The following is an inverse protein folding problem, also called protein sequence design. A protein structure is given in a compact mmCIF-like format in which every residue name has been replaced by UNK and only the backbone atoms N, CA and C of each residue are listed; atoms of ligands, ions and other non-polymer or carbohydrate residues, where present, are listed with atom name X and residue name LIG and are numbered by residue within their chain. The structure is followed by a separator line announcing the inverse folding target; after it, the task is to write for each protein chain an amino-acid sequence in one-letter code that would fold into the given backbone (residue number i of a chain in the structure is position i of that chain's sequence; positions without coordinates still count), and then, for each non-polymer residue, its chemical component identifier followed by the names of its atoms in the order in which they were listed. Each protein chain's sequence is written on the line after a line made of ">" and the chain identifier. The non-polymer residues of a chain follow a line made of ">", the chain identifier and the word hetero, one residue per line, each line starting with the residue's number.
data_IF_807019629316
#
_entry.id   IF_807019629316
#
_cell.length_a   1.000
_cell.length_b   1.000
_cell.length_c   1.000
_cell.angle_alpha   90.00
_cell.angle_beta   90.00
_cell.angle_gamma   90.00
#
_symmetry.space_group_name_H-M   'P 1'
#
loop_
_entity.id
_entity.type
_entity.pdbx_description
1 polymer ?
#
# COMPACT_ATOMS: atom_id res chain seq x y z
N UNK A 1 -4.33 8.66 -16.36
CA UNK A 1 -5.08 7.22 -16.54
C UNK A 1 -4.20 6.21 -17.15
N UNK A 2 -3.55 6.67 -18.57
CA UNK A 2 -2.82 5.59 -19.44
C UNK A 2 -1.67 5.02 -18.46
N UNK A 3 -0.96 6.39 -17.69
CA UNK A 3 0.41 6.61 -17.39
C UNK A 3 0.24 5.29 -16.13
N UNK A 4 -0.69 5.39 -14.90
CA UNK A 4 -0.90 4.42 -13.79
C UNK A 4 -1.07 3.32 -14.41
N UNK A 5 -2.05 3.19 -15.71
CA UNK A 5 -2.40 1.28 -16.27
C UNK A 5 -1.19 0.43 -16.77
N UNK A 6 0.19 1.89 -17.16
CA UNK A 6 1.31 1.51 -17.77
C UNK A 6 1.82 0.77 -16.36
N UNK A 7 2.51 1.65 -15.17
CA UNK A 7 2.97 1.61 -13.83
C UNK A 7 2.20 0.09 -13.29
N UNK A 8 0.90 -0.13 -13.32
CA UNK A 8 0.18 -1.36 -13.23
C UNK A 8 0.87 -2.61 -13.93
N UNK A 9 0.72 -2.65 -15.16
CA UNK A 9 1.23 -3.54 -15.85
C UNK A 9 2.58 -4.12 -15.42
N UNK A 10 3.41 -2.41 -15.45
CA UNK A 10 5.29 -2.81 -14.74
C UNK A 10 5.42 -3.74 -13.64
N UNK A 11 4.47 -3.21 -12.50
CA UNK A 11 4.33 -3.55 -11.38
C UNK A 11 3.92 -5.15 -11.48
N UNK A 12 3.06 -5.82 -12.18
CA UNK A 12 2.50 -6.57 -12.41
C UNK A 12 3.64 -8.14 -13.13
N UNK A 13 4.79 -7.17 -14.21
CA UNK A 13 5.74 -7.98 -14.81
C UNK A 13 6.79 -8.33 -13.54
N UNK A 14 6.80 -7.31 -13.17
CA UNK A 14 7.89 -7.44 -11.99
C UNK A 14 7.90 -8.17 -10.81
N UNK A 15 6.47 -8.13 -9.83
CA UNK A 15 6.03 -8.67 -8.76
C UNK A 15 5.21 -10.12 -8.79
N UNK A 16 5.06 -10.29 -10.18
CA UNK A 16 4.13 -11.54 -10.98
C UNK A 16 3.24 -11.85 -9.95
N UNK A 17 2.31 -10.38 -8.69
CA UNK A 17 1.57 -10.80 -8.01
C UNK A 17 -0.23 -11.28 -8.37
N UNK A 18 0.10 -11.53 -9.77
CA UNK A 18 -1.49 -12.11 -10.57
C UNK A 18 -1.26 -13.65 -10.31
N UNK A 19 -0.18 -14.02 -10.50
CA UNK A 19 0.26 -16.24 -10.35
C UNK A 19 0.40 -16.26 -9.01
N UNK A 20 0.62 -15.42 -8.04
CA UNK A 20 0.80 -15.35 -6.56
C UNK A 20 -0.29 -15.96 -5.62
N UNK A 21 -0.52 -17.50 -5.57
CA UNK A 21 -1.42 -17.89 -4.82
C UNK A 21 -1.93 -16.91 -3.12
N UNK A 22 -0.55 -16.59 -2.96
CA UNK A 22 -1.17 -15.53 -1.48
C UNK A 22 -1.97 -14.43 -1.87
N UNK A 23 -3.12 -14.53 -1.25
CA UNK A 23 -4.45 -13.14 -1.41
C UNK A 23 -4.83 -13.30 0.33
N UNK A 24 -4.14 -11.94 0.77
CA UNK A 24 -4.68 -11.67 2.32
C UNK A 24 -5.68 -10.32 2.50
N UNK A 25 -6.48 -9.91 2.81
CA UNK A 25 -7.43 -9.05 3.12
C UNK A 25 -7.42 -8.63 4.54
N UNK A 26 -5.93 -7.83 5.23
CA UNK A 26 -5.57 -7.56 6.15
C UNK A 26 -6.81 -6.92 6.72
N UNK A 27 -7.31 -5.83 6.30
CA UNK A 27 -8.48 -4.94 6.67
C UNK A 27 -9.52 -4.42 5.75
N UNK A 28 -10.55 -4.26 6.71
CA UNK A 28 -12.05 -3.89 5.34
C UNK A 28 -12.67 -2.67 6.57
N UNK A 29 -12.08 -1.68 6.59
CA UNK A 29 -12.75 -0.65 7.86
C UNK A 29 -13.52 0.83 6.71
N UNK A 30 -15.08 0.54 7.09
CA UNK A 30 -16.62 0.14 6.34
C UNK A 30 -16.06 2.22 6.96
N UNK A 31 -16.21 2.45 8.21
CA UNK A 31 -16.22 3.70 8.59
C UNK A 31 -15.14 4.72 7.69
N UNK A 32 -13.84 4.36 7.85
CA UNK A 32 -12.62 5.22 7.40
C UNK A 32 -12.56 5.13 5.67
N UNK A 33 -13.44 4.11 5.29
CA UNK A 33 -13.51 3.94 4.02
C UNK A 33 -12.08 3.09 3.44
N UNK A 34 -11.57 2.77 4.09
CA UNK A 34 -10.07 2.19 4.25
C UNK A 34 -9.93 0.65 3.94
N UNK A 35 -9.14 0.40 2.39
CA UNK A 35 -8.85 -1.05 2.44
C UNK A 35 -7.88 -1.34 2.34
N UNK A 36 -7.11 -2.98 3.15
CA UNK A 36 -5.87 -2.88 2.78
C UNK A 36 -5.58 -4.60 2.70
N UNK A 37 -5.29 -4.67 1.91
CA UNK A 37 -4.84 -6.04 1.56
C UNK A 37 -3.51 -6.82 0.56
N UNK A 38 -3.15 -7.46 0.79
CA UNK A 38 -1.58 -8.47 0.63
C UNK A 38 -2.19 -9.64 -0.83
N UNK A 39 -1.05 -9.28 -1.21
CA UNK A 39 -1.17 -10.10 -2.43
C UNK A 39 0.09 -10.20 -3.34
N UNK A 40 0.60 -11.54 -2.99
CA UNK A 40 1.96 -11.76 -2.89
C UNK A 40 2.98 -11.55 -2.19
N UNK A 41 3.64 -10.88 -2.64
CA UNK A 41 4.76 -9.72 -1.50
C UNK A 41 4.56 -8.58 -1.46
N UNK A 42 3.31 -8.00 -2.10
CA UNK A 42 3.00 -6.25 -1.89
C UNK A 42 1.71 -6.56 -1.23
N UNK A 43 2.25 -5.66 -0.39
CA UNK A 43 0.91 -4.96 0.01
C UNK A 43 0.06 -3.84 -0.28
N UNK A 44 -1.14 -3.62 -0.50
CA UNK A 44 -2.05 -2.53 -1.16
C UNK A 44 -3.04 -1.75 -0.45
N UNK A 45 -2.98 -0.88 -0.15
CA UNK A 45 -3.65 0.32 0.33
C UNK A 45 -4.28 1.24 -0.25
N UNK A 46 -5.76 0.92 -0.15
CA UNK A 46 -6.69 2.03 -0.74
C UNK A 46 -7.30 3.13 0.40
N UNK A 47 -7.66 4.36 0.51
CA UNK A 47 -7.97 4.99 1.07
C UNK A 47 -9.40 5.90 0.30
N UNK A 48 -10.69 5.07 0.43
CA UNK A 48 -11.84 5.66 -0.83
C UNK A 48 -12.66 7.08 0.50
N UNK A 49 -11.56 7.22 1.23
CA UNK A 49 -12.59 8.31 2.18
C UNK A 49 -12.87 9.34 0.84
N UNK A 50 -13.88 10.47 0.89
CA UNK A 50 -13.88 11.50 0.40
C UNK A 50 -13.10 12.73 0.46
N UNK A 51 -12.50 12.88 1.60
CA UNK A 51 -12.13 13.99 2.41
C UNK A 51 -11.02 13.70 3.56
N UNK A 52 -11.26 12.12 4.32
CA UNK A 52 -10.51 12.63 5.50
C UNK A 52 -8.67 11.60 4.48
N UNK A 53 -7.15 12.16 5.24
CA UNK A 53 -6.22 11.63 5.19
C UNK A 53 -6.16 11.06 6.66
N UNK A 54 -5.61 9.84 6.28
CA UNK A 54 -4.48 9.16 7.64
C UNK A 54 -3.23 9.35 7.97
N UNK A 55 -2.88 9.84 8.92
CA UNK A 55 -0.97 10.14 8.91
C UNK A 55 -0.77 9.04 10.28
N UNK A 56 0.21 8.50 9.90
CA UNK A 56 0.48 7.13 10.96
C UNK A 56 -0.60 6.10 11.11
N UNK A 57 -1.13 5.98 9.86
CA UNK A 57 -1.86 4.88 9.90
C UNK A 57 -1.87 3.46 9.68
N UNK A 58 -1.86 2.81 10.76
CA UNK A 58 -1.24 1.23 11.58
C UNK A 58 -2.03 0.36 10.04
N UNK A 59 -0.92 -0.85 9.57
CA UNK A 59 -1.17 -1.67 8.80
C UNK A 59 -0.45 -3.32 8.65
N UNK A 60 -0.96 -4.47 8.61
CA UNK A 60 -0.18 -5.81 9.25
C UNK A 60 0.46 -6.25 8.14
N UNK A 61 1.27 -6.69 7.85
CA UNK A 61 1.94 -7.36 7.10
C UNK A 61 2.61 -8.77 7.35
N UNK A 62 2.87 -9.75 6.76
CA UNK A 62 3.03 -10.82 6.96
C UNK A 62 5.05 -10.81 7.04
N UNK A 63 5.72 -10.18 6.39
CA UNK A 63 7.01 -10.07 6.59
C UNK A 63 7.48 -9.00 7.53
N UNK A 64 8.46 -8.88 8.23
CA UNK A 64 9.38 -8.18 8.87
C UNK A 64 10.29 -7.39 7.55
N UNK A 65 10.36 -6.52 7.38
CA UNK A 65 11.34 -5.68 7.01
C UNK A 65 11.77 -3.98 6.64
N UNK A 66 12.22 -3.55 5.71
CA UNK A 66 11.49 -2.34 5.29
C UNK A 66 10.58 -2.77 3.84
N UNK A 67 9.38 -1.82 3.63
CA UNK A 67 8.61 -1.42 2.42
C UNK A 67 9.00 -0.20 1.77
N UNK A 68 9.60 -0.12 1.07
CA UNK A 68 8.98 0.95 0.01
C UNK A 68 7.81 0.84 -0.71
N UNK A 69 7.25 2.79 -1.02
CA UNK A 69 6.45 2.50 -2.14
C UNK A 69 7.12 2.42 -3.80
N UNK A 70 5.93 1.43 -4.33
CA UNK A 70 6.21 0.92 -5.41
C UNK A 70 5.57 1.11 -6.45
N UNK A 71 4.01 1.91 -6.29
CA UNK A 71 3.01 2.41 -7.25
C UNK A 71 2.49 3.61 -5.65
N UNK A 72 2.10 4.69 -6.19
CA UNK A 72 1.32 5.65 -5.62
C UNK A 72 0.65 6.61 -6.88
N UNK A 73 -0.99 6.22 -6.59
CA UNK A 73 -1.95 6.99 -7.61
C UNK A 73 -1.93 8.71 -7.41
N UNK A 74 -1.34 9.05 -6.19
CA UNK A 74 -1.27 10.54 -5.91
C UNK A 74 0.01 11.15 -6.72
N UNK A 75 0.98 10.73 -7.16
CA UNK A 75 2.12 10.87 -7.70
C UNK A 75 1.80 12.09 -8.67
N UNK A 76 2.94 13.18 -8.99
CA UNK A 76 2.16 14.40 -9.86
C UNK A 76 2.34 13.61 -11.35
N UNK A 77 3.01 12.42 -11.43
CA UNK A 77 3.29 11.35 -12.62
C UNK A 77 1.84 11.60 -13.40
N UNK A 78 0.70 10.59 -12.36
CA UNK A 78 -0.58 10.75 -12.31
C UNK A 78 -1.33 11.89 -12.58
N UNK A 79 -1.23 12.59 -12.13
CA UNK A 79 -1.79 14.00 -11.65
C UNK A 79 -2.45 14.22 -10.19
N UNK A 80 -2.21 13.49 -9.23
CA UNK A 80 -2.41 13.55 -7.83
C UNK A 80 -1.61 15.00 -7.38
N UNK A 81 -1.18 14.65 -6.06
CA UNK A 81 -0.47 15.96 -5.23
C UNK A 81 0.78 15.71 -5.17
N UNK A 82 1.37 14.75 -5.55
CA UNK A 82 2.36 14.03 -4.79
C UNK A 82 2.79 14.33 -3.54
N UNK A 83 1.55 14.01 -2.28
CA UNK A 83 2.17 14.16 -0.83
C UNK A 83 2.81 12.73 -0.24
N UNK A 84 2.92 11.80 -0.93
CA UNK A 84 3.26 10.56 -0.75
C UNK A 84 4.77 11.11 -1.41
N UNK A 85 5.77 10.59 -0.02
CA UNK A 85 7.28 10.29 -0.38
C UNK A 85 7.74 8.82 -0.74
N UNK A 86 7.73 8.80 -2.25
CA UNK A 86 8.31 7.47 -2.77
C UNK A 86 9.45 7.13 -2.33
N UNK A 87 10.75 8.08 -1.72
CA UNK A 87 11.98 7.91 -0.95
C UNK A 87 11.82 7.57 0.56
N UNK A 88 10.17 7.50 1.18
CA UNK A 88 10.20 7.07 2.38
C UNK A 88 10.08 5.23 2.54
N UNK A 89 11.39 5.05 3.69
CA UNK A 89 11.56 3.64 3.78
C UNK A 89 10.88 3.54 5.60
N UNK A 90 9.50 2.49 5.24
CA UNK A 90 8.50 2.07 6.15
C UNK A 90 9.08 0.73 6.77
N UNK A 91 9.62 0.88 8.01
CA UNK A 91 10.05 0.20 9.00
C UNK A 91 8.76 -0.64 9.79
N UNK A 92 8.96 -2.34 9.27
CA UNK A 92 7.76 -3.17 10.04
C UNK A 92 7.97 -3.48 11.39
N UNK A 93 7.25 -2.77 12.81
CA UNK A 93 7.55 -3.09 13.89
C UNK A 93 7.20 -4.73 14.57
N UNK A 94 7.47 -5.49 15.03
CA UNK A 94 6.92 -6.34 15.94
C UNK A 94 5.90 -6.15 16.79
N UNK A 95 4.96 -6.05 16.29
CA UNK A 95 3.37 -5.30 16.80
C UNK A 95 2.31 -6.22 15.79
N UNK A 96 1.32 -6.93 16.54
CA UNK A 96 0.38 -8.00 15.70
C UNK A 96 -1.01 -6.54 15.77
N UNK A 97 -0.86 -7.23 14.33
CA UNK A 97 -1.69 -5.97 13.73
C UNK A 97 -2.82 -6.43 12.72
N UNK A 98 -4.55 -6.57 12.75
CA UNK A 98 -5.34 -7.20 11.63
C UNK A 98 -4.72 -8.59 11.42
N UNK A 99 -4.51 -9.58 12.32
CA UNK A 99 -4.62 -11.11 12.21
C UNK A 99 -3.00 -10.90 11.41
N UNK A 100 -2.05 -10.20 11.30
CA UNK A 100 -0.56 -10.23 10.91
C UNK A 100 0.70 -9.97 12.11
N UNK A 101 1.70 -10.81 12.28
CA UNK A 101 2.61 -10.54 13.14
C UNK A 101 3.20 -9.20 13.13
N UNK A 102 3.10 -8.44 11.89
CA UNK A 102 3.98 -7.41 11.82
C UNK A 102 3.41 -6.31 11.50
N UNK A 103 3.61 -5.37 11.91
CA UNK A 103 2.70 -3.91 11.08
C UNK A 103 3.63 -2.80 10.86
N UNK A 104 3.02 -1.69 10.15
CA UNK A 104 4.12 -0.83 9.82
C UNK A 104 3.23 0.63 9.71
N UNK A 105 3.66 2.03 10.38
CA UNK A 105 2.76 3.30 9.88
C UNK A 105 3.00 3.47 8.68
N UNK A 106 1.59 4.00 8.01
CA UNK A 106 1.89 4.80 6.55
C UNK A 106 1.24 6.02 6.15
N UNK A 107 1.12 6.63 5.78
CA UNK A 107 0.39 8.18 5.05
C UNK A 107 -0.51 7.53 3.86
N UNK A 108 -2.17 8.11 4.53
CA UNK A 108 -2.87 8.18 3.15
C UNK A 108 -3.62 8.54 3.18
N UNK A 109 -3.00 9.60 1.92
CA UNK A 109 -4.51 10.47 1.40
C UNK A 109 -5.41 10.07 1.07
N UNK A 110 -6.67 11.22 0.96
CA UNK A 110 -7.92 10.70 0.87
C UNK A 110 -8.15 10.25 -0.71
N UNK A 111 -8.58 9.13 -1.13
CA UNK A 111 -8.96 9.27 -2.75
C UNK A 111 -7.51 8.68 -3.01
N UNK A 112 -6.65 7.85 -2.63
CA UNK A 112 -5.76 7.18 -3.08
C UNK A 112 -5.44 6.23 -2.96
N UNK A 113 -4.77 5.14 -3.98
CA UNK A 113 -4.11 4.27 -3.74
C UNK A 113 -2.65 4.09 -3.76
N UNK A 114 -1.89 3.15 -2.69
CA UNK A 114 -0.79 3.20 -2.71
C UNK A 114 -0.49 1.43 -2.50
N UNK A 115 0.86 1.28 -3.33
CA UNK A 115 1.57 0.18 -2.91
C UNK A 115 2.40 0.03 -2.54
N UNK A 116 3.29 -0.87 -1.60
CA UNK A 116 4.10 -0.90 -1.17
C UNK A 116 4.39 -2.47 -1.40
N UNK A 117 6.42 -2.84 -1.66
CA UNK A 117 6.88 -3.57 -1.73
C UNK A 117 7.70 -4.15 -0.63
N UNK A 118 8.31 -4.84 -0.11
CA UNK A 118 9.49 -5.06 0.38
C UNK A 118 10.72 -4.68 0.13
N UNK A 119 11.63 -4.26 0.51
CA UNK A 119 13.04 -4.30 -0.13
C UNK A 119 13.44 -5.14 0.75
N UNK A 120 14.41 -6.29 -0.66
CA UNK A 120 15.59 -7.27 -0.08
C UNK A 120 16.64 -6.62 0.52
#
# INVERSE_FOLDING_TARGET
>A
MQEFDQAMQHLEQKYEFMTSDHQYISRKHEEDKVIVFEKGDLVFVFNFHCNNSYFDYRIGCRKPGVYKVVLDSDAGLFGGFSRIHHAAEHFTADCSHDNRPYSFSVYTPSRTCVVYAPVE
#
